data_IF_476463176614
#
_entry.id   IF_476463176614
#
_cell.length_a   1.000
_cell.length_b   1.000
_cell.length_c   1.000
_cell.angle_alpha   90.00
_cell.angle_beta   90.00
_cell.angle_gamma   90.00
#
_symmetry.space_group_name_H-M   'P 1'
#
loop_
_entity.id
_entity.type
_entity.pdbx_description
1 polymer ?
#
# COMPACT_ATOMS: atom_id res chain seq x y z
N UNK A 1 14.63 31.92 20.30
CA UNK A 1 14.27 31.18 20.28
C UNK A 1 12.88 29.78 20.70
N UNK A 2 12.61 30.79 21.38
CA UNK A 2 11.43 29.98 22.19
C UNK A 2 9.65 30.17 21.43
N UNK A 3 9.61 30.98 20.41
CA UNK A 3 8.52 31.37 19.51
C UNK A 3 8.01 30.29 18.46
N UNK A 4 8.40 28.90 18.10
CA UNK A 4 9.02 28.67 16.78
C UNK A 4 7.79 27.07 17.75
N UNK A 5 8.36 26.78 19.17
CA UNK A 5 8.09 25.67 19.16
C UNK A 5 6.08 25.77 19.92
N UNK A 6 5.91 26.52 20.13
CA UNK A 6 4.54 26.75 20.80
C UNK A 6 3.62 26.82 19.53
N UNK A 7 3.87 27.44 18.61
CA UNK A 7 3.10 27.33 17.45
C UNK A 7 3.43 26.27 16.52
N UNK A 8 4.29 25.33 16.44
CA UNK A 8 4.03 23.81 15.85
C UNK A 8 3.48 22.91 16.94
N UNK A 9 3.50 22.84 17.92
CA UNK A 9 2.49 21.96 19.21
C UNK A 9 1.17 22.72 18.83
N UNK A 10 0.59 23.66 18.64
CA UNK A 10 -0.70 24.57 18.65
C UNK A 10 -1.37 23.25 17.23
N UNK A 11 0.23 23.38 16.26
CA UNK A 11 -1.15 22.76 14.81
C UNK A 11 -0.97 21.43 14.40
N UNK A 12 -0.22 20.40 15.91
CA UNK A 12 -0.03 19.29 16.02
C UNK A 12 -1.21 18.49 16.36
N UNK A 13 -1.94 19.49 17.38
CA UNK A 13 -2.78 19.27 18.26
C UNK A 13 -4.07 19.43 17.13
N UNK A 14 -4.39 20.49 16.75
CA UNK A 14 -5.41 20.93 15.61
C UNK A 14 -5.28 20.12 14.52
N UNK A 15 -4.39 19.33 13.77
CA UNK A 15 -4.01 18.36 13.38
C UNK A 15 -5.29 16.76 13.77
N UNK A 16 -4.71 16.69 15.00
CA UNK A 16 -5.02 15.28 15.19
C UNK A 16 -6.68 15.59 16.18
N UNK A 17 -6.48 16.72 16.02
CA UNK A 17 -8.11 17.27 16.84
C UNK A 17 -9.38 16.83 14.88
N UNK A 18 -8.91 17.61 14.08
CA UNK A 18 -9.62 17.28 13.13
C UNK A 18 -9.43 16.17 12.33
N UNK A 19 -8.88 15.48 12.32
CA UNK A 19 -8.84 13.81 11.37
C UNK A 19 -10.09 12.89 12.13
N UNK A 20 -10.22 13.08 13.43
CA UNK A 20 -11.48 12.30 13.72
C UNK A 20 -13.05 12.35 13.20
N UNK A 21 -13.47 13.55 12.77
CA UNK A 21 -14.43 14.04 12.23
C UNK A 21 -14.77 13.90 10.54
N UNK A 22 -14.92 12.12 10.04
CA UNK A 22 -15.66 12.31 8.84
C UNK A 22 -15.86 10.78 8.38
N UNK A 23 -16.71 10.22 9.00
CA UNK A 23 -17.30 9.54 8.34
C UNK A 23 -19.25 9.74 8.31
N UNK A 24 -19.43 10.73 7.61
CA UNK A 24 -21.33 10.74 7.50
C UNK A 24 -21.50 9.98 6.21
N UNK A 25 -22.66 9.14 6.53
CA UNK A 25 -23.60 8.35 6.28
C UNK A 25 -24.12 9.27 5.08
N UNK A 26 -24.49 8.40 3.94
CA UNK A 26 -25.45 9.47 2.91
C UNK A 26 -26.91 9.80 3.13
N UNK A 27 -27.42 10.26 4.22
CA UNK A 27 -28.37 10.07 4.51
C UNK A 27 -28.71 12.27 4.86
N UNK A 28 -29.36 12.19 4.42
CA UNK A 28 -30.00 14.25 4.39
C UNK A 28 -30.26 14.49 5.79
N UNK A 29 -29.72 14.32 6.68
CA UNK A 29 -29.79 15.00 7.88
C UNK A 29 -28.93 15.69 8.45
N UNK A 30 -29.54 17.53 8.93
CA UNK A 30 -28.05 18.27 8.90
C UNK A 30 -27.29 17.53 10.31
N UNK A 31 -26.19 18.00 10.10
CA UNK A 31 -24.70 17.19 10.63
C UNK A 31 -24.66 18.35 11.98
N UNK A 32 -25.79 17.75 13.10
CA UNK A 32 -25.43 18.61 14.25
C UNK A 32 -23.77 18.45 14.74
N UNK A 33 -23.09 19.15 14.67
CA UNK A 33 -21.69 18.86 15.48
C UNK A 33 -21.68 18.87 17.41
N UNK A 34 -21.51 17.77 17.67
CA UNK A 34 -21.04 17.27 19.30
C UNK A 34 -20.02 17.63 19.61
N UNK A 35 -19.43 18.56 20.79
CA UNK A 35 -18.59 18.81 21.00
C UNK A 35 -17.84 17.36 21.90
N UNK A 36 -17.09 16.82 21.01
CA UNK A 36 -16.69 15.63 21.83
C UNK A 36 -15.39 15.81 22.97
N UNK A 37 -15.69 15.48 24.13
CA UNK A 37 -14.18 15.94 25.28
C UNK A 37 -13.16 14.84 24.93
N UNK A 38 -11.73 14.68 23.90
CA UNK A 38 -11.35 13.75 23.59
C UNK A 38 -10.15 14.18 24.96
N UNK A 39 -10.17 12.77 25.45
CA UNK A 39 -9.26 12.56 26.38
C UNK A 39 -7.74 12.72 26.05
N UNK A 40 -7.24 13.23 26.65
CA UNK A 40 -5.55 12.96 25.89
C UNK A 40 -4.75 12.47 26.81
N UNK A 41 -4.20 11.58 26.51
CA UNK A 41 -3.52 10.32 27.40
C UNK A 41 -2.36 10.96 28.08
N UNK A 42 -2.02 10.61 29.18
CA UNK A 42 -1.20 12.05 30.24
C UNK A 42 0.45 11.60 29.56
N UNK A 43 0.67 10.35 28.97
CA UNK A 43 1.81 10.49 28.27
C UNK A 43 1.98 10.84 27.18
N UNK A 44 0.65 11.56 26.40
CA UNK A 44 0.85 12.31 25.32
C UNK A 44 1.07 13.87 25.72
N UNK A 45 0.67 14.20 26.80
CA UNK A 45 1.05 15.94 27.72
C UNK A 45 2.60 15.71 27.66
N UNK A 46 3.01 14.63 27.50
CA UNK A 46 4.93 14.61 28.16
C UNK A 46 5.37 14.40 27.21
N UNK A 47 5.06 13.92 25.80
CA UNK A 47 5.57 13.75 24.41
C UNK A 47 6.21 14.85 24.13
N UNK A 48 8.12 14.63 24.27
CA UNK A 48 8.92 15.92 23.89
C UNK A 48 9.26 15.78 22.78
N UNK A 49 8.40 16.51 21.98
CA UNK A 49 8.99 16.12 20.50
C UNK A 49 10.62 16.67 20.25
N UNK A 50 10.99 15.55 20.16
CA UNK A 50 11.99 15.40 19.14
C UNK A 50 12.72 14.79 19.16
N UNK A 51 14.10 15.31 20.13
CA UNK A 51 15.63 15.02 19.64
C UNK A 51 15.48 13.12 18.67
N UNK A 52 15.18 12.80 19.01
CA UNK A 52 14.08 11.14 17.91
C UNK A 52 14.40 11.35 16.28
N UNK A 53 13.31 12.66 16.35
CA UNK A 53 13.46 12.69 14.66
C UNK A 53 14.70 13.53 14.20
N UNK A 54 14.92 14.26 15.14
CA UNK A 54 16.12 14.98 14.40
C UNK A 54 17.17 14.05 14.32
N UNK A 55 17.26 13.11 15.05
CA UNK A 55 18.55 12.50 15.29
C UNK A 55 18.27 11.23 14.80
N UNK A 56 17.11 10.89 13.52
CA UNK A 56 16.93 9.90 12.77
C UNK A 56 16.92 10.77 11.37
N UNK A 57 16.64 11.58 11.35
CA UNK A 57 16.83 12.58 10.39
C UNK A 57 18.45 12.65 9.57
N UNK A 58 19.17 13.00 10.78
CA UNK A 58 20.91 12.95 10.74
C UNK A 58 21.38 11.96 10.05
N UNK A 59 21.15 10.65 10.62
CA UNK A 59 21.52 9.07 10.18
C UNK A 59 20.75 8.07 8.87
N UNK A 60 19.88 9.39 8.33
CA UNK A 60 19.33 8.86 7.29
C UNK A 60 19.50 9.76 5.65
N UNK A 61 20.02 8.89 4.95
CA UNK A 61 20.30 9.33 3.22
C UNK A 61 18.96 9.94 2.93
N UNK A 62 18.98 9.80 1.18
CA UNK A 62 17.53 10.86 0.88
C UNK A 62 16.49 9.84 0.61
N UNK A 63 16.75 8.70 0.60
CA UNK A 63 15.77 7.50 0.67
C UNK A 63 15.22 7.18 2.40
N UNK A 64 15.68 7.72 3.66
CA UNK A 64 15.11 7.35 4.53
C UNK A 64 15.60 6.42 5.22
N UNK A 65 16.93 5.80 4.40
CA UNK A 65 17.75 4.24 4.74
C UNK A 65 19.04 5.09 5.78
N UNK A 66 19.13 3.97 6.75
CA UNK A 66 19.94 4.14 8.03
C UNK A 66 21.85 4.57 7.15
N UNK A 67 22.30 5.25 7.52
CA UNK A 67 23.71 5.55 7.30
C UNK A 67 24.82 5.35 7.92
N UNK A 68 24.44 4.67 9.37
CA UNK A 68 24.75 4.89 10.44
C UNK A 68 25.16 2.71 10.68
N UNK A 69 24.32 2.29 9.79
CA UNK A 69 24.87 0.64 9.39
C UNK A 69 25.90 0.42 8.36
N UNK A 70 26.40 -0.64 8.72
CA UNK A 70 27.60 -0.88 7.45
C UNK A 70 26.91 -1.29 6.00
N UNK A 71 27.63 -0.58 5.55
CA UNK A 71 26.75 -0.55 3.83
C UNK A 71 27.12 -1.81 3.23
N UNK A 72 26.06 -1.99 2.32
CA UNK A 72 25.98 -3.32 1.25
C UNK A 72 26.45 -2.35 0.00
N UNK A 73 26.75 -3.74 -0.99
CA UNK A 73 26.59 -3.49 -2.22
C UNK A 73 25.36 -2.49 -3.20
N UNK A 74 25.75 -1.44 -3.21
CA UNK A 74 24.90 -0.62 -4.28
C UNK A 74 24.67 -1.02 -5.32
N UNK A 75 23.41 -1.38 -5.72
CA UNK A 75 22.94 -1.97 -6.97
C UNK A 75 21.96 -0.98 -8.14
N UNK A 76 21.92 0.14 -7.63
CA UNK A 76 21.27 0.70 -7.94
C UNK A 76 19.65 0.82 -8.34
N UNK A 77 19.35 -0.17 -6.97
CA UNK A 77 17.88 -0.51 -7.50
C UNK A 77 17.72 -1.06 -5.85
N UNK A 78 16.35 -0.83 -5.14
CA UNK A 78 15.86 -1.71 -3.97
C UNK A 78 16.17 -3.05 -4.05
N UNK A 79 16.25 -4.01 -3.63
CA UNK A 79 16.17 -5.35 -3.30
C UNK A 79 16.27 -5.58 -1.67
N UNK A 80 16.15 -6.94 -1.79
CA UNK A 80 16.24 -7.77 -0.13
C UNK A 80 17.60 -8.37 -0.06
N UNK A 81 17.87 -8.37 1.22
CA UNK A 81 19.02 -9.49 1.71
C UNK A 81 19.06 -10.14 2.51
N UNK A 82 19.54 -11.28 2.72
CA UNK A 82 19.77 -11.47 4.82
C UNK A 82 21.01 -11.22 5.45
N UNK A 83 20.51 -10.85 6.78
CA UNK A 83 21.47 -10.10 7.51
C UNK A 83 21.90 -10.57 8.72
N UNK A 84 22.77 -12.18 9.25
CA UNK A 84 22.53 -12.67 10.68
C UNK A 84 20.91 -13.26 10.67
N UNK A 85 20.32 -13.97 9.85
CA UNK A 85 18.88 -14.72 10.11
C UNK A 85 18.10 -13.67 9.58
N UNK A 86 17.74 -12.36 9.31
CA UNK A 86 16.99 -11.61 9.49
C UNK A 86 16.82 -10.96 7.71
N UNK A 87 15.90 -10.60 7.24
CA UNK A 87 15.48 -9.91 6.10
C UNK A 87 15.54 -8.74 5.93
N UNK A 88 16.50 -7.44 4.98
CA UNK A 88 16.39 -6.39 5.75
C UNK A 88 16.18 -5.81 3.58
N UNK A 89 15.42 -4.77 3.68
CA UNK A 89 15.42 -3.93 2.25
C UNK A 89 16.75 -3.23 2.60
N UNK A 90 17.45 -3.16 1.11
CA UNK A 90 18.35 -2.37 1.17
C UNK A 90 18.22 -1.48 -0.55
N UNK A 91 18.77 -0.39 -0.14
CA UNK A 91 18.59 1.08 -1.31
C UNK A 91 19.16 1.73 -2.20
N UNK A 92 18.93 1.48 -3.07
CA UNK A 92 19.84 2.11 -4.49
C UNK A 92 20.99 2.39 -4.31
N UNK A 93 21.43 2.75 -3.25
CA UNK A 93 22.96 3.51 -2.60
C UNK A 93 23.70 2.31 -1.97
N UNK A 94 22.91 1.17 -1.41
CA UNK A 94 23.78 -0.06 -0.39
C UNK A 94 22.92 0.06 1.03
N UNK A 95 22.14 1.07 1.62
CA UNK A 95 22.20 1.42 2.76
C UNK A 95 20.86 0.60 3.17
N UNK A 96 20.72 0.04 4.31
CA UNK A 96 20.18 -0.43 5.26
C UNK A 96 18.63 0.30 5.16
N UNK A 97 17.41 -0.08 4.74
CA UNK A 97 16.55 0.67 4.32
C UNK A 97 14.79 -0.27 5.23
N UNK A 98 14.09 0.51 6.03
CA UNK A 98 12.90 1.01 6.48
C UNK A 98 12.13 1.37 6.63
N UNK A 99 11.10 0.83 5.40
CA UNK A 99 9.96 1.78 4.85
C UNK A 99 9.45 2.08 5.22
N UNK A 100 9.05 3.21 5.32
CA UNK A 100 7.95 4.47 6.46
C UNK A 100 7.45 5.38 4.92
N UNK A 101 6.12 4.63 5.19
CA UNK A 101 5.40 5.09 3.76
C UNK A 101 4.00 5.57 4.33
N UNK A 102 3.55 6.77 3.05
CA UNK A 102 2.06 6.83 3.66
C UNK A 102 1.31 5.74 2.42
N UNK A 103 -0.03 5.86 2.45
CA UNK A 103 -0.70 4.79 1.97
C UNK A 103 -1.91 5.81 1.14
N UNK A 104 -2.33 5.58 0.12
CA UNK A 104 -3.29 6.47 -0.13
C UNK A 104 -3.09 8.04 -0.48
N UNK A 105 -1.91 8.44 -0.59
CA UNK A 105 -1.49 9.89 -1.25
C UNK A 105 -2.43 10.14 -2.75
N UNK A 106 -3.30 10.89 -2.47
CA UNK A 106 -4.10 10.81 -3.54
C UNK A 106 -5.28 12.03 -3.18
N UNK A 107 -5.48 13.15 -4.84
CA UNK A 107 -6.19 14.50 -4.40
C UNK A 107 -7.80 13.91 -4.01
N UNK A 108 -8.58 14.63 -2.95
CA UNK A 108 -9.88 13.87 -3.15
C UNK A 108 -10.93 14.75 -4.30
N UNK A 109 -11.29 14.16 -4.48
CA UNK A 109 -12.90 14.02 -5.54
C UNK A 109 -13.70 15.13 -5.28
N UNK A 110 -14.09 15.25 -3.99
CA UNK A 110 -15.56 16.51 -3.69
C UNK A 110 -14.97 17.69 -4.39
N UNK A 111 -16.08 18.52 -4.30
CA UNK A 111 -16.16 19.83 -4.75
C UNK A 111 -15.38 20.55 -3.46
N UNK A 112 -15.61 20.40 -2.76
CA UNK A 112 -14.47 20.77 -1.12
C UNK A 112 -13.11 20.00 -1.13
N UNK A 113 -13.27 19.27 -1.36
CA UNK A 113 -11.63 18.75 -1.79
C UNK A 113 -11.17 19.52 -2.49
N UNK A 114 -11.47 19.65 -3.79
CA UNK A 114 -11.05 20.60 -4.85
C UNK A 114 -10.72 22.19 -4.61
N UNK A 115 -11.65 22.82 -3.38
CA UNK A 115 -11.50 23.88 -3.62
C UNK A 115 -10.55 24.21 -2.17
N UNK A 116 -10.14 23.01 -1.22
CA UNK A 116 -9.27 22.76 -0.38
C UNK A 116 -7.79 23.07 -0.88
N UNK A 117 -7.91 21.98 -2.09
CA UNK A 117 -6.72 22.03 -2.72
C UNK A 117 -6.21 22.94 -3.52
N UNK A 118 -6.99 23.88 -4.24
CA UNK A 118 -6.97 24.89 -4.80
C UNK A 118 -6.54 26.66 -3.88
N UNK A 119 -7.13 26.40 -2.36
CA UNK A 119 -6.70 27.16 -1.65
C UNK A 119 -5.00 27.18 -1.06
N UNK A 120 -4.52 25.42 -1.09
CA UNK A 120 -3.46 25.80 -0.26
C UNK A 120 -2.09 25.23 -1.47
N UNK A 121 -2.15 24.91 -2.29
CA UNK A 121 -1.26 24.51 -3.59
C UNK A 121 -1.77 25.00 -4.75
N UNK A 122 -0.41 25.73 -5.57
CA UNK A 122 -0.66 26.02 -6.92
C UNK A 122 -0.77 24.93 -7.87
N UNK A 123 -0.23 24.41 -7.75
CA UNK A 123 0.16 22.93 -8.97
C UNK A 123 -0.28 21.98 -8.28
N UNK A 124 -0.22 20.57 -8.71
CA UNK A 124 0.19 19.47 -8.78
C UNK A 124 1.73 19.36 -8.39
N UNK A 125 2.66 19.54 -9.04
CA UNK A 125 4.11 19.46 -8.55
C UNK A 125 4.51 20.38 -7.36
N UNK A 126 3.15 21.15 -6.91
CA UNK A 126 3.88 22.25 -5.81
C UNK A 126 3.35 20.64 -4.65
N UNK A 127 2.03 20.21 -4.98
CA UNK A 127 1.35 19.99 -3.53
C UNK A 127 2.12 19.02 -4.01
N UNK A 128 2.88 18.00 -4.65
CA UNK A 128 4.21 16.65 -4.72
C UNK A 128 4.98 17.09 -3.46
N UNK A 129 5.41 18.44 -3.95
CA UNK A 129 6.87 18.84 -3.36
C UNK A 129 6.51 19.31 -2.33
N UNK A 130 5.40 19.31 -1.67
CA UNK A 130 5.12 20.22 -0.56
C UNK A 130 5.01 19.20 0.19
N UNK A 131 4.22 18.03 -0.52
CA UNK A 131 4.22 17.25 0.81
C UNK A 131 5.56 16.08 1.04
N UNK A 132 6.40 16.05 -0.26
CA UNK A 132 7.78 15.28 0.32
C UNK A 132 8.50 16.06 1.38
N UNK A 133 8.10 16.94 1.62
CA UNK A 133 8.81 18.14 2.50
C UNK A 133 8.12 17.78 3.93
N UNK A 134 7.44 17.80 3.64
CA UNK A 134 6.24 17.21 4.98
C UNK A 134 6.72 15.86 5.50
N UNK A 135 6.21 15.36 4.63
CA UNK A 135 6.61 13.76 5.21
C UNK A 135 8.02 13.36 5.77
N UNK A 136 8.82 13.68 4.86
CA UNK A 136 10.60 13.51 5.16
C UNK A 136 10.93 14.52 6.38
N UNK A 137 10.14 15.53 6.72
CA UNK A 137 10.14 16.27 8.07
C UNK A 137 9.99 15.76 9.00
N UNK A 138 8.78 14.34 9.06
CA UNK A 138 8.45 13.59 10.20
C UNK A 138 8.88 12.10 10.06
N UNK A 139 9.92 11.68 8.80
CA UNK A 139 10.86 11.20 8.94
C UNK A 139 9.67 9.99 7.81
N UNK A 140 9.23 9.96 7.34
CA UNK A 140 8.29 9.18 6.48
C UNK A 140 9.11 9.36 4.57
N UNK A 141 9.41 8.61 3.95
CA UNK A 141 10.10 8.84 2.64
C UNK A 141 9.80 8.23 1.33
N UNK A 142 8.31 7.59 1.51
CA UNK A 142 7.65 6.97 0.13
C UNK A 142 5.89 7.15 0.95
N UNK A 143 5.38 6.59 -0.59
CA UNK A 143 4.34 5.77 -0.51
C UNK A 143 4.04 4.33 -1.17
N UNK A 144 3.28 4.13 -0.20
CA UNK A 144 2.49 2.66 -0.29
C UNK A 144 1.77 2.56 -1.57
N UNK A 145 0.79 1.36 -1.31
CA UNK A 145 -0.38 1.63 -2.02
C UNK A 145 -1.65 2.42 -2.13
N UNK A 146 -2.50 2.24 -3.17
CA UNK A 146 -3.44 3.25 -3.22
C UNK A 146 -3.26 4.32 -3.77
N UNK A 147 -2.05 4.65 -4.37
CA UNK A 147 -1.58 5.95 -5.22
C UNK A 147 -1.96 5.96 -6.37
N UNK A 148 -2.69 5.31 -7.16
CA UNK A 148 -2.85 5.28 -8.42
C UNK A 148 -2.86 6.26 -9.50
N UNK A 149 -3.71 7.05 -9.05
CA UNK A 149 -3.65 8.67 -10.02
C UNK A 149 -2.37 9.97 -9.41
N UNK A 150 -1.54 9.00 -8.55
CA UNK A 150 -0.44 10.23 -7.83
C UNK A 150 0.78 9.71 -8.52
N UNK A 151 0.95 8.19 -8.91
CA UNK A 151 2.20 7.65 -9.04
C UNK A 151 3.24 8.31 -10.11
N UNK A 152 2.59 8.94 -11.42
CA UNK A 152 2.98 9.66 -12.38
C UNK A 152 3.35 11.12 -11.79
N UNK A 153 2.46 11.82 -10.90
CA UNK A 153 2.88 13.39 -10.31
C UNK A 153 4.57 12.59 -9.66
N UNK A 154 4.52 11.87 -8.56
CA UNK A 154 5.33 11.42 -8.21
C UNK A 154 7.02 10.48 -8.70
N UNK A 155 7.11 10.01 -9.86
CA UNK A 155 7.57 9.91 -11.06
C UNK A 155 8.46 11.75 -11.43
N UNK A 156 7.61 11.87 -11.61
CA UNK A 156 7.97 13.60 -12.37
C UNK A 156 8.46 14.29 -11.16
N UNK A 157 8.07 14.42 -10.30
CA UNK A 157 8.71 14.94 -8.89
C UNK A 157 10.44 14.40 -8.58
N UNK A 158 10.21 12.88 -8.96
CA UNK A 158 11.64 12.30 -8.56
C UNK A 158 12.87 12.75 -9.14
N UNK A 159 12.50 12.86 -10.66
CA UNK A 159 12.96 13.39 -11.75
C UNK A 159 14.04 14.90 -11.85
N UNK A 160 12.89 15.35 -11.17
CA UNK A 160 13.04 17.30 -10.95
C UNK A 160 13.90 17.34 -9.72
N UNK A 161 13.87 16.38 -8.43
CA UNK A 161 14.63 16.50 -7.57
C UNK A 161 15.45 14.79 -6.85
N UNK A 162 16.37 14.89 -7.38
CA UNK A 162 16.89 13.45 -6.68
C UNK A 162 17.00 13.43 -5.91
N UNK A 163 17.38 14.34 -5.70
CA UNK A 163 18.16 14.47 -4.08
C UNK A 163 16.83 14.50 -2.97
N UNK A 164 15.93 14.63 -3.04
CA UNK A 164 14.73 14.35 -2.33
C UNK A 164 13.46 13.84 -2.64
N UNK A 165 13.76 12.23 -3.14
CA UNK A 165 12.74 11.16 -3.81
C UNK A 165 11.61 10.67 -2.69
N UNK A 166 10.17 10.73 -3.57
CA UNK A 166 9.54 9.80 -2.34
C UNK A 166 9.80 8.32 -3.44
N UNK A 167 9.71 7.25 -2.20
CA UNK A 167 10.01 6.11 -2.45
C UNK A 167 8.30 5.71 -2.92
N UNK A 168 8.22 4.87 -4.14
CA UNK A 168 7.10 4.16 -4.86
C UNK A 168 7.10 2.96 -4.08
N UNK A 169 5.28 2.03 -3.92
CA UNK A 169 5.15 0.76 -4.04
C UNK A 169 3.71 0.99 -4.18
N UNK A 170 4.06 0.17 -5.90
CA UNK A 170 2.50 0.76 -6.79
C UNK A 170 2.13 -0.57 -6.57
N UNK A 171 0.36 -0.58 -6.14
CA UNK A 171 -0.49 -2.03 -6.69
C UNK A 171 -1.13 -2.30 -8.20
N UNK A 172 -1.41 -3.00 -8.21
CA UNK A 172 -1.59 -3.75 -9.85
C UNK A 172 -2.77 -4.50 -9.22
N UNK A 173 -3.88 -4.89 -9.80
CA UNK A 173 -5.04 -6.12 -9.89
C UNK A 173 -4.68 -6.94 -10.65
N UNK A 174 -3.87 -7.93 -10.45
CA UNK A 174 -3.62 -9.14 -11.48
C UNK A 174 -4.81 -10.08 -11.46
N UNK A 175 -5.04 -10.60 -10.58
CA UNK A 175 -6.09 -11.41 -10.65
C UNK A 175 -7.62 -10.56 -11.04
N UNK A 176 -8.01 -9.38 -11.05
CA UNK A 176 -9.05 -8.86 -11.40
C UNK A 176 -9.14 -8.57 -13.25
N UNK A 177 -7.82 -8.37 -13.64
CA UNK A 177 -7.36 -8.37 -15.28
C UNK A 177 -7.45 -9.18 -15.62
N UNK A 178 -6.89 -10.54 -15.05
CA UNK A 178 -7.02 -11.85 -15.71
C UNK A 178 -8.18 -12.26 -15.44
N UNK A 179 -9.32 -12.11 -14.81
CA UNK A 179 -10.50 -12.12 -14.99
C UNK A 179 -11.31 -11.55 -15.81
N UNK A 180 -10.97 -10.35 -15.89
CA UNK A 180 -11.74 -9.80 -16.96
C UNK A 180 -11.50 -10.51 -18.09
N UNK A 181 -10.17 -10.91 -18.74
CA UNK A 181 -9.88 -11.76 -19.58
C UNK A 181 -10.24 -12.85 -19.91
N UNK A 182 -10.14 -13.92 -18.90
CA UNK A 182 -11.07 -15.12 -19.43
C UNK A 182 -12.87 -14.94 -18.80
N UNK A 183 -13.48 -14.05 -18.83
CA UNK A 183 -14.88 -14.03 -19.34
C UNK A 183 -15.63 -14.25 -17.71
N UNK A 184 -14.80 -14.20 -16.91
CA UNK A 184 -15.33 -14.33 -15.38
C UNK A 184 -14.64 -15.52 -14.41
N UNK A 185 -15.25 -15.75 -13.72
CA UNK A 185 -14.81 -16.79 -12.57
C UNK A 185 -16.23 -17.52 -11.61
N UNK A 186 -16.38 -19.00 -12.15
CA UNK A 186 -17.55 -19.63 -11.67
C UNK A 186 -17.80 -19.38 -10.37
N UNK A 187 -16.90 -19.66 -9.68
CA UNK A 187 -16.13 -19.59 -7.86
C UNK A 187 -16.87 -18.46 -6.81
N UNK A 188 -16.77 -17.17 -7.24
CA UNK A 188 -17.29 -16.32 -6.59
C UNK A 188 -17.44 -14.87 -7.47
N UNK A 189 -17.82 -13.63 -6.76
CA UNK A 189 -18.12 -12.20 -6.93
C UNK A 189 -17.34 -11.69 -7.06
N UNK A 190 -15.90 -12.36 -6.09
CA UNK A 190 -14.98 -10.90 -5.78
C UNK A 190 -13.78 -10.58 -7.02
N UNK A 191 -13.32 -9.31 -7.28
CA UNK A 191 -12.67 -9.23 -7.86
C UNK A 191 -10.99 -10.11 -8.11
N UNK A 192 -10.64 -10.65 -6.58
CA UNK A 192 -9.46 -11.11 -6.70
C UNK A 192 -9.45 -12.35 -6.20
N UNK A 193 -10.43 -13.13 -6.78
CA UNK A 193 -10.24 -14.26 -6.90
C UNK A 193 -9.29 -15.64 -6.83
N UNK A 194 -8.42 -16.04 -5.74
CA UNK A 194 -7.54 -16.76 -5.84
C UNK A 194 -7.53 -18.00 -6.93
N UNK A 195 -8.74 -18.61 -6.88
CA UNK A 195 -8.50 -19.67 -7.66
C UNK A 195 -8.50 -19.18 -9.36
N UNK A 196 -8.42 -18.16 -9.62
CA UNK A 196 -7.84 -17.81 -11.19
C UNK A 196 -6.42 -18.30 -11.54
N UNK A 197 -5.80 -18.56 -10.06
CA UNK A 197 -3.75 -18.74 -10.33
C UNK A 197 -3.85 -20.21 -11.17
N UNK A 198 -5.25 -21.17 -11.24
CA UNK A 198 -5.06 -22.09 -11.26
C UNK A 198 -5.14 -21.99 -13.51
N UNK A 199 -5.96 -21.38 -13.94
CA UNK A 199 -6.69 -21.59 -14.82
C UNK A 199 -5.19 -21.21 -16.15
N UNK A 200 -5.53 -22.12 -17.13
CA UNK A 200 -4.42 -21.84 -18.57
C UNK A 200 -4.06 -20.42 -18.99
N UNK A 201 -2.90 -20.08 -19.18
CA UNK A 201 -2.69 -18.94 -19.37
C UNK A 201 -2.26 -17.66 -18.60
N UNK A 202 -2.36 -18.10 -17.18
CA UNK A 202 -2.20 -17.21 -16.13
C UNK A 202 -1.04 -16.96 -15.98
N UNK A 203 0.08 -17.63 -16.12
CA UNK A 203 1.26 -17.63 -15.87
C UNK A 203 1.72 -16.78 -17.22
N UNK A 204 1.22 -16.72 -18.51
CA UNK A 204 2.16 -16.12 -19.59
C UNK A 204 1.11 -14.71 -19.54
N UNK A 205 -0.17 -14.44 -18.79
CA UNK A 205 -0.93 -13.46 -18.48
C UNK A 205 0.26 -12.75 -17.86
N UNK A 206 0.61 -12.87 -16.92
CA UNK A 206 1.13 -12.27 -15.50
C UNK A 206 2.84 -11.96 -16.20
N UNK A 207 3.37 -12.97 -17.02
CA UNK A 207 4.98 -11.69 -17.90
C UNK A 207 3.95 -11.11 -18.82
N UNK A 208 3.62 -10.65 -19.43
CA UNK A 208 2.89 -10.29 -20.51
C UNK A 208 2.63 -8.91 -19.95
N UNK A 209 1.76 -8.69 -18.96
CA UNK A 209 1.32 -7.89 -17.94
C UNK A 209 2.11 -6.72 -17.11
N UNK A 210 3.09 -7.54 -16.56
CA UNK A 210 4.49 -7.42 -16.55
C UNK A 210 5.26 -6.72 -17.40
N UNK A 211 5.19 -7.07 -18.75
CA UNK A 211 6.40 -6.57 -19.27
C UNK A 211 5.55 -5.65 -20.35
N UNK A 212 4.94 -5.93 -20.55
CA UNK A 212 3.69 -4.97 -21.56
C UNK A 212 2.67 -4.26 -21.50
N UNK A 213 2.10 -4.45 -19.76
CA UNK A 213 1.19 -3.36 -19.43
C UNK A 213 1.71 -2.53 -18.78
N UNK A 214 0.37 -2.23 -17.60
CA UNK A 214 0.74 -1.01 -16.65
C UNK A 214 1.80 -0.96 -16.01
N UNK A 215 2.35 -2.01 -15.28
CA UNK A 215 3.53 -2.41 -14.45
C UNK A 215 4.48 -2.15 -15.08
N UNK A 216 4.93 -2.09 -16.68
CA UNK A 216 5.95 -1.66 -17.87
C UNK A 216 6.66 -0.14 -17.36
N UNK A 217 5.79 0.82 -17.17
CA UNK A 217 6.43 1.87 -16.58
C UNK A 217 7.15 2.31 -15.48
N UNK A 218 7.26 1.19 -14.51
CA UNK A 218 7.94 0.58 -12.71
C UNK A 218 9.17 0.46 -13.07
N UNK A 219 9.26 -0.43 -13.83
CA UNK A 219 10.66 -1.47 -14.28
C UNK A 219 11.88 0.03 -14.52
N UNK A 220 12.61 -0.72 -13.95
CA UNK A 220 13.61 0.21 -14.06
C UNK A 220 14.06 1.65 -12.97
N UNK A 221 12.94 2.00 -12.63
CA UNK A 221 12.72 3.15 -11.95
C UNK A 221 13.44 2.98 -10.56
N UNK A 222 15.03 3.01 -10.19
CA UNK A 222 15.45 3.39 -8.65
C UNK A 222 14.66 3.75 -7.75
N UNK A 223 13.81 4.64 -7.80
CA UNK A 223 12.87 5.23 -6.20
C UNK A 223 11.38 3.61 -6.48
N UNK A 224 11.18 2.63 -6.79
CA UNK A 224 10.34 1.72 -6.63
C UNK A 224 10.76 1.09 -6.16
N UNK A 225 10.44 0.98 -5.05
CA UNK A 225 10.55 -0.21 -3.62
C UNK A 225 9.93 -1.58 -4.08
N UNK A 226 9.33 -1.28 -4.51
CA UNK A 226 8.43 -3.24 -5.08
C UNK A 226 6.84 -2.68 -5.56
N UNK A 227 6.12 -3.79 -6.14
CA UNK A 227 5.06 -4.07 -6.14
C UNK A 227 3.73 -4.81 -5.79
N UNK A 228 2.85 -4.17 -5.49
CA UNK A 228 2.14 -5.04 -4.86
C UNK A 228 1.28 -5.99 -5.99
N UNK A 229 1.10 -6.98 -6.25
CA UNK A 229 0.22 -8.00 -6.94
C UNK A 229 -1.47 -7.73 -7.20
N UNK A 230 -1.77 -7.77 -6.36
CA UNK A 230 -3.18 -7.43 -5.82
C UNK A 230 -3.24 -7.00 -4.14
N UNK A 231 -4.71 -7.10 -3.89
CA UNK A 231 -5.04 -6.18 -2.54
C UNK A 231 -6.67 -7.27 -2.00
N UNK A 232 -6.14 -7.73 -0.95
CA UNK A 232 -7.49 -8.46 -0.18
C UNK A 232 -7.82 -9.62 -1.01
N UNK A 233 -6.87 -10.59 -1.25
CA UNK A 233 -6.89 -12.25 -2.03
C UNK A 233 -7.64 -12.64 -1.37
N UNK A 234 -9.19 -13.32 -1.55
CA UNK A 234 -10.04 -13.90 -1.53
C UNK A 234 -9.83 -15.28 -0.58
N UNK A 235 -9.49 -15.70 -0.16
CA UNK A 235 -9.53 -17.06 0.61
C UNK A 235 -10.62 -17.00 1.50
N UNK A 236 -11.92 -16.56 1.86
CA UNK A 236 -13.11 -16.87 2.50
C UNK A 236 -14.07 -16.04 1.84
N UNK A 237 -14.97 -16.45 2.14
CA UNK A 237 -16.79 -15.40 1.20
C UNK A 237 -16.85 -15.19 2.73
N UNK A 238 -17.00 -13.78 3.25
CA UNK A 238 -17.37 -12.28 4.32
C UNK A 238 -16.74 -13.41 5.81
N UNK A 239 -17.68 -12.86 6.79
CA UNK A 239 -17.36 -12.31 8.28
C UNK A 239 -18.00 -13.93 8.64
N UNK A 240 -18.70 -15.00 8.07
CA UNK A 240 -18.57 -16.32 8.88
C UNK A 240 -17.74 -17.26 9.05
N UNK A 241 -17.40 -17.47 10.18
CA UNK A 241 -16.52 -18.91 10.43
C UNK A 241 -17.22 -20.57 9.78
N UNK A 242 -17.73 -20.12 8.86
CA UNK A 242 -18.34 -20.90 8.00
C UNK A 242 -17.91 -22.24 7.35
N UNK A 243 -17.13 -23.30 7.39
CA UNK A 243 -16.45 -24.01 6.32
C UNK A 243 -16.59 -24.20 5.30
N UNK A 244 -17.86 -23.66 4.63
CA UNK A 244 -18.13 -23.09 3.43
C UNK A 244 -17.87 -21.95 3.08
N UNK A 245 -17.44 -21.19 3.57
CA UNK A 245 -16.56 -20.11 2.62
C UNK A 245 -15.38 -19.94 2.45
N UNK A 246 -14.18 -20.86 2.78
CA UNK A 246 -13.13 -21.17 2.84
C UNK A 246 -12.91 -21.58 1.44
N UNK A 247 -11.69 -20.83 0.89
CA UNK A 247 -11.54 -21.34 -0.47
C UNK A 247 -11.42 -22.46 -1.09
N UNK A 248 -10.64 -23.86 -0.35
CA UNK A 248 -10.84 -25.36 -0.35
C UNK A 248 -12.65 -25.52 -0.93
N UNK A 249 -13.17 -25.31 0.08
CA UNK A 249 -14.45 -25.80 -0.15
C UNK A 249 -15.69 -25.28 -1.33
N UNK A 250 -15.34 -23.40 -1.41
CA UNK A 250 -15.67 -22.91 -2.92
C UNK A 250 -15.14 -23.68 -4.12
N UNK A 251 -13.42 -23.74 -4.14
CA UNK A 251 -13.02 -24.79 -5.26
C UNK A 251 -13.93 -25.99 -5.67
N UNK A 252 -13.84 -26.72 -4.83
CA UNK A 252 -14.61 -28.42 -4.54
C UNK A 252 -16.00 -27.74 -4.99
N UNK A 253 -16.72 -27.00 -4.67
CA UNK A 253 -18.39 -27.05 -5.46
C UNK A 253 -18.41 -26.01 -6.47
N UNK A 254 -17.12 -25.51 -7.36
CA UNK A 254 -17.84 -25.17 -8.63
C UNK A 254 -18.43 -26.13 -9.55
N UNK A 255 -19.43 -26.08 -9.96
CA UNK A 255 -20.39 -26.57 -10.80
C UNK A 255 -19.47 -27.68 -11.94
N UNK A 256 -18.91 -26.94 -12.60
CA UNK A 256 -17.77 -27.32 -13.82
C UNK A 256 -16.75 -28.44 -13.22
N UNK A 257 -17.00 -29.60 -13.42
CA UNK A 257 -16.23 -30.64 -13.30
C UNK A 257 -14.99 -30.62 -13.70
N UNK A 258 -14.68 -29.56 -15.00
CA UNK A 258 -13.66 -29.60 -15.83
C UNK A 258 -12.96 -28.05 -15.52
N UNK A 259 -13.49 -27.39 -14.74
CA UNK A 259 -12.24 -26.21 -13.98
C UNK A 259 -11.15 -26.23 -13.37
N UNK A 260 -10.58 -25.87 -14.11
CA UNK A 260 -8.87 -25.79 -13.65
C UNK A 260 -9.13 -25.57 -11.90
N UNK A 261 -9.45 -24.61 -11.55
CA UNK A 261 -9.43 -24.46 -10.06
C UNK A 261 -10.13 -25.89 -9.25
N UNK A 262 -11.36 -26.34 -9.95
CA UNK A 262 -11.80 -27.56 -8.88
C UNK A 262 -11.30 -28.64 -9.31
N UNK A 263 -10.17 -28.81 -10.18
CA UNK A 263 -9.46 -29.89 -10.28
C UNK A 263 -8.30 -29.89 -9.79
N UNK A 264 -7.35 -28.63 -9.37
CA UNK A 264 -6.44 -28.44 -8.63
C UNK A 264 -6.47 -28.68 -7.51
N UNK A 265 -8.19 -28.33 -6.87
CA UNK A 265 -8.35 -28.51 -5.14
C UNK A 265 -8.89 -29.63 -4.99
N UNK A 266 -9.39 -30.93 -5.99
CA UNK A 266 -9.36 -32.20 -5.64
C UNK A 266 -8.04 -32.87 -5.69
N UNK A 267 -7.30 -32.53 -6.91
CA UNK A 267 -5.74 -32.95 -6.86
C UNK A 267 -5.22 -33.46 -5.58
N UNK A 268 -4.83 -32.02 -4.87
CA UNK A 268 -4.91 -31.29 -3.55
C UNK A 268 -5.51 -32.37 -2.58
N UNK A 269 -6.44 -32.41 -2.25
CA UNK A 269 -7.20 -33.08 -1.26
C UNK A 269 -6.80 -34.79 -1.60
N UNK A 270 -6.32 -35.32 -3.05
CA UNK A 270 -5.87 -36.46 -3.27
C UNK A 270 -4.26 -36.90 -2.67
N UNK A 271 -3.46 -35.75 -3.08
CA UNK A 271 -2.19 -36.00 -2.96
C UNK A 271 -1.62 -35.62 -1.64
N UNK A 272 -2.08 -34.07 -1.12
CA UNK A 272 -1.81 -34.03 -0.08
C UNK A 272 -2.26 -34.77 1.12
N UNK A 273 -3.80 -34.54 1.19
CA UNK A 273 -4.40 -34.78 2.24
C UNK A 273 -4.57 -36.27 2.67
N UNK A 274 -4.76 -37.08 1.37
CA UNK A 274 -4.62 -38.53 1.10
C UNK A 274 -6.34 -38.98 1.63
N UNK A 275 -7.12 -38.24 1.09
CA UNK A 275 -8.74 -37.92 1.19
C UNK A 275 -9.53 -37.88 -0.16
N UNK A 276 -10.38 -38.27 -0.09
CA UNK A 276 -11.56 -38.12 -1.40
C UNK A 276 -12.11 -36.75 -1.19
N UNK A 277 -12.21 -35.77 -2.30
CA UNK A 277 -12.67 -35.16 -2.37
C UNK A 277 -14.27 -34.91 -1.93
N UNK A 278 -14.96 -36.01 -2.63
CA UNK A 278 -16.32 -35.98 -2.71
C UNK A 278 -16.90 -36.06 -0.98
N UNK A 279 -16.06 -36.11 0.10
CA UNK A 279 -16.14 -36.19 1.48
C UNK A 279 -16.31 -34.41 1.84
N UNK A 280 -15.79 -33.47 0.94
CA UNK A 280 -15.79 -32.35 1.48
C UNK A 280 -16.48 -31.40 0.57
N UNK A 281 -17.32 -31.92 0.07
CA UNK A 281 -17.77 -31.46 -1.22
C UNK A 281 -19.31 -30.78 -0.87
#
# INVERSE_FOLDING_TARGET
MRATSRCLRLRLIRCVLRSTAVFASSNSRPIVWKEEKTRILPYLLNFTADTTVAHYTSVTNKYGSRTDYPKQEATGRFRTTKIDGRWWIVDPEGYLHYNRCVTSLRKGNSTRNSQAFKGRFASDADWIATTQKELAGIGFHGTGAFCTNTYTLIQQHNSAHPDAPLTLAPSFGFLSQFKSKVGGYPGGNSANEAGLVFYDGWEAFCKNYVKNGDVKRYLGDRNVLGIFSDNEIDFSTGTSNNEKSYLLFRLLNISDANNPARKAAEEWCRNVLGKDPAVHS
#
